data_IF_486294227351
#
_entry.id   IF_486294227351
#
_cell.length_a   1.000
_cell.length_b   1.000
_cell.length_c   1.000
_cell.angle_alpha   90.00
_cell.angle_beta   90.00
_cell.angle_gamma   90.00
#
_symmetry.space_group_name_H-M   'P 1'
#
loop_
_entity.id
_entity.type
_entity.pdbx_description
1 polymer ?
#
# COMPACT_ATOMS: atom_id res chain seq x y z
N UNK A 1 10.08 51.21 21.44
CA UNK A 1 10.33 49.56 20.08
C UNK A 1 10.68 48.45 21.60
N UNK A 2 9.07 48.07 21.46
CA UNK A 2 8.85 47.36 22.60
C UNK A 2 8.12 46.26 22.11
N UNK A 3 8.01 46.07 20.73
CA UNK A 3 6.25 44.60 20.41
C UNK A 3 7.02 44.00 19.44
N UNK A 4 8.12 42.83 19.90
CA UNK A 4 8.62 41.82 19.23
C UNK A 4 9.10 40.65 19.91
N UNK A 5 9.59 41.10 20.73
CA UNK A 5 9.97 39.22 21.78
C UNK A 5 9.25 38.76 22.76
N UNK A 6 7.44 39.03 22.63
CA UNK A 6 6.79 38.41 23.45
C UNK A 6 6.09 37.23 22.71
N UNK A 7 6.06 37.04 21.79
CA UNK A 7 5.02 36.02 20.75
C UNK A 7 5.53 34.85 20.60
N UNK A 8 7.22 35.08 20.50
CA UNK A 8 7.96 33.67 19.91
C UNK A 8 7.71 32.41 20.91
N UNK A 9 7.71 32.63 22.28
CA UNK A 9 7.43 31.63 23.00
C UNK A 9 6.70 30.94 23.55
N UNK A 10 5.49 31.33 22.71
CA UNK A 10 4.11 30.57 23.42
C UNK A 10 3.62 29.93 22.35
N UNK A 11 4.32 29.21 21.45
CA UNK A 11 3.87 28.26 20.16
C UNK A 11 4.13 26.86 20.13
N UNK A 12 5.41 26.90 21.10
CA UNK A 12 5.89 25.20 20.50
C UNK A 12 5.70 24.42 22.09
N UNK A 13 4.52 24.10 22.63
CA UNK A 13 4.45 23.62 23.80
C UNK A 13 3.52 22.31 23.04
N UNK A 14 4.40 21.43 22.04
CA UNK A 14 3.93 19.96 22.09
C UNK A 14 3.65 19.33 23.20
N UNK A 15 2.93 19.12 23.66
CA UNK A 15 2.20 17.96 24.41
C UNK A 15 2.54 16.75 24.13
N UNK A 16 3.60 16.17 24.10
CA UNK A 16 3.97 14.71 24.33
C UNK A 16 3.43 14.17 25.12
N UNK A 17 2.01 13.85 24.77
CA UNK A 17 1.62 12.90 26.30
C UNK A 17 1.98 11.83 26.24
N UNK A 18 2.82 11.64 27.52
CA UNK A 18 3.38 10.20 27.92
C UNK A 18 2.65 9.02 28.22
N UNK A 19 3.62 8.27 27.30
CA UNK A 19 3.01 6.83 26.89
C UNK A 19 2.24 6.26 27.99
N UNK A 20 1.35 5.84 27.71
CA UNK A 20 0.00 5.17 29.21
C UNK A 20 0.75 4.00 29.26
N UNK A 21 0.82 3.81 30.43
CA UNK A 21 1.40 2.77 31.47
C UNK A 21 0.33 1.32 30.91
N UNK A 22 0.76 0.46 29.92
CA UNK A 22 0.15 -0.39 29.57
C UNK A 22 -0.97 -1.65 30.71
N UNK A 23 -2.23 -1.28 30.75
CA UNK A 23 -2.61 -1.98 31.74
C UNK A 23 -2.74 -3.67 31.97
N UNK A 24 -2.90 -3.90 30.95
CA UNK A 24 -3.08 -5.26 30.58
C UNK A 24 -1.02 -6.03 30.38
N UNK A 25 0.22 -5.23 31.31
CA UNK A 25 1.43 -5.54 31.15
C UNK A 25 1.98 -6.16 29.93
N UNK A 26 1.27 -5.98 28.19
CA UNK A 26 1.44 -6.27 27.55
C UNK A 26 2.24 -5.69 26.69
N UNK A 27 3.49 -5.41 26.42
CA UNK A 27 4.27 -4.53 25.50
C UNK A 27 4.66 -5.00 24.25
N UNK A 28 3.75 -4.66 23.07
CA UNK A 28 3.77 -4.46 21.53
C UNK A 28 5.36 -4.67 21.07
N UNK A 29 6.20 -3.49 21.88
CA UNK A 29 7.78 -2.75 21.20
C UNK A 29 8.86 -4.30 22.02
N UNK A 30 8.93 -4.51 22.97
CA UNK A 30 9.23 -5.69 23.55
C UNK A 30 9.17 -7.39 23.10
N UNK A 31 7.68 -7.36 22.84
CA UNK A 31 7.32 -8.43 21.98
C UNK A 31 7.98 -8.90 20.35
N UNK A 32 7.68 -7.03 19.73
CA UNK A 32 8.66 -6.81 18.06
C UNK A 32 10.15 -7.25 18.12
N UNK A 33 10.45 -6.73 19.75
CA UNK A 33 12.02 -6.66 20.05
C UNK A 33 12.61 -8.56 19.79
N UNK A 34 11.77 -9.47 20.42
CA UNK A 34 11.58 -10.86 20.72
C UNK A 34 11.55 -11.70 19.58
N UNK A 35 10.75 -11.16 18.48
CA UNK A 35 9.83 -12.02 17.87
C UNK A 35 10.45 -12.70 16.29
N UNK A 36 11.67 -11.86 16.68
CA UNK A 36 12.94 -12.06 15.72
C UNK A 36 13.75 -13.46 15.73
N UNK A 37 13.85 -14.33 14.57
CA UNK A 37 14.79 -15.43 14.70
C UNK A 37 16.31 -15.32 15.50
N UNK A 38 16.59 -16.03 16.22
CA UNK A 38 18.09 -15.76 17.10
C UNK A 38 18.98 -16.14 15.84
N UNK A 39 20.00 -14.77 16.38
CA UNK A 39 21.18 -14.53 15.39
C UNK A 39 22.02 -15.99 14.98
N UNK A 40 22.03 -17.08 16.32
CA UNK A 40 22.60 -18.41 15.93
C UNK A 40 21.53 -19.79 16.88
N UNK A 41 21.22 -19.72 15.70
CA UNK A 41 20.02 -20.83 15.62
C UNK A 41 20.78 -22.01 15.13
N UNK A 42 21.13 -23.57 16.27
CA UNK A 42 21.53 -24.35 15.45
C UNK A 42 20.64 -25.70 14.49
N UNK A 43 19.67 -24.89 14.53
CA UNK A 43 18.91 -25.73 13.59
C UNK A 43 18.65 -25.10 12.14
N UNK A 44 19.00 -23.89 11.95
CA UNK A 44 19.15 -23.31 10.76
C UNK A 44 19.20 -24.08 9.58
N UNK A 45 20.48 -24.49 9.30
CA UNK A 45 20.60 -25.50 8.44
C UNK A 45 19.91 -26.35 7.97
N UNK A 46 19.18 -27.41 8.92
CA UNK A 46 18.34 -28.31 8.91
C UNK A 46 16.96 -27.92 8.13
N UNK A 47 16.67 -26.27 8.66
CA UNK A 47 15.50 -25.92 7.98
C UNK A 47 15.42 -24.88 7.20
N UNK A 48 16.38 -24.60 6.53
CA UNK A 48 17.11 -24.18 5.21
C UNK A 48 16.29 -24.31 4.38
N UNK A 49 16.18 -25.84 3.75
CA UNK A 49 15.63 -26.45 2.61
C UNK A 49 14.05 -25.69 2.18
N UNK A 50 13.05 -25.52 3.92
CA UNK A 50 11.77 -24.95 3.55
C UNK A 50 11.79 -23.80 2.61
N UNK A 51 12.60 -22.68 2.65
CA UNK A 51 12.78 -21.49 2.63
C UNK A 51 13.54 -20.87 1.19
N UNK A 52 14.01 -22.19 0.77
CA UNK A 52 15.06 -22.14 -0.09
C UNK A 52 14.71 -22.79 -1.84
N UNK A 53 15.01 -22.25 -3.08
CA UNK A 53 14.49 -22.63 -4.23
C UNK A 53 13.25 -22.15 -4.41
N UNK A 54 12.51 -23.72 -4.96
CA UNK A 54 11.17 -23.60 -5.30
C UNK A 54 10.13 -22.74 -4.06
N UNK A 55 10.94 -22.69 -2.37
CA UNK A 55 9.48 -22.45 -1.68
C UNK A 55 10.24 -21.39 -0.94
N UNK A 56 11.27 -20.38 -1.85
CA UNK A 56 11.06 -18.86 -1.25
C UNK A 56 9.88 -18.32 -1.63
N UNK A 57 10.01 -16.94 -0.38
CA UNK A 57 8.49 -16.04 -1.21
C UNK A 57 7.94 -15.72 -2.42
N UNK A 58 9.14 -15.50 -3.02
CA UNK A 58 9.35 -14.80 -4.27
C UNK A 58 8.42 -15.87 -5.59
N UNK A 59 9.03 -17.20 -5.00
CA UNK A 59 8.66 -18.10 -6.02
C UNK A 59 7.12 -18.82 -5.62
N UNK A 60 6.62 -18.33 -4.53
CA UNK A 60 4.76 -18.46 -3.97
C UNK A 60 3.99 -17.33 -5.02
N UNK A 61 4.58 -15.87 -5.03
CA UNK A 61 4.01 -15.10 -5.36
C UNK A 61 4.12 -15.05 -6.61
N UNK A 62 5.24 -15.52 -7.77
CA UNK A 62 5.29 -15.35 -9.47
C UNK A 62 4.62 -16.10 -9.57
N UNK A 63 3.66 -16.80 -8.90
CA UNK A 63 2.43 -17.78 -9.38
C UNK A 63 0.59 -17.30 -9.28
N UNK A 64 1.26 -16.23 -8.37
CA UNK A 64 -0.64 -15.66 -7.84
C UNK A 64 -1.37 -15.76 -8.61
N UNK A 65 -1.03 -14.91 -9.66
CA UNK A 65 -1.72 -14.47 -10.74
C UNK A 65 -1.12 -14.71 -12.26
N UNK A 66 -1.95 -16.11 -12.68
CA UNK A 66 -1.67 -16.29 -13.97
C UNK A 66 -2.36 -15.77 -14.88
N UNK A 67 -1.78 -15.01 -15.91
CA UNK A 67 -2.37 -14.56 -17.02
C UNK A 67 -2.55 -13.52 -16.82
N UNK A 68 -2.16 -12.18 -15.92
CA UNK A 68 -2.46 -11.00 -15.53
C UNK A 68 -2.01 -9.95 -16.39
N UNK A 69 -0.13 -10.38 -17.38
CA UNK A 69 0.08 -9.92 -18.11
C UNK A 69 -0.70 -9.85 -19.55
N UNK A 70 -1.13 -10.81 -19.96
CA UNK A 70 -2.47 -11.34 -20.87
C UNK A 70 -3.51 -10.67 -20.85
N UNK A 71 -3.82 -10.92 -19.87
CA UNK A 71 -5.37 -10.12 -19.45
C UNK A 71 -5.00 -8.56 -19.19
N UNK A 72 -3.98 -7.91 -18.90
CA UNK A 72 -3.14 -6.42 -18.67
C UNK A 72 -2.90 -5.80 -20.42
N UNK A 73 -2.68 -6.73 -20.98
CA UNK A 73 -2.08 -6.90 -22.61
C UNK A 73 -3.63 -6.21 -23.40
N UNK A 74 -4.38 -7.33 -23.18
CA UNK A 74 -5.61 -7.66 -24.04
C UNK A 74 -6.52 -6.38 -23.71
N UNK A 75 -6.69 -6.07 -22.30
CA UNK A 75 -7.44 -4.68 -21.66
C UNK A 75 -6.89 -3.49 -22.31
N UNK A 76 -5.70 -2.84 -22.72
CA UNK A 76 -5.14 -2.39 -23.33
C UNK A 76 -5.60 -1.62 -24.21
N UNK A 77 -4.97 -2.96 -25.17
CA UNK A 77 -5.25 -2.90 -26.74
C UNK A 77 -7.01 -2.63 -26.78
N UNK A 78 -7.98 -3.43 -26.14
CA UNK A 78 -9.14 -3.05 -26.38
C UNK A 78 -9.69 -1.82 -25.81
N UNK A 79 -9.18 -1.19 -24.97
CA UNK A 79 -9.22 0.34 -24.56
C UNK A 79 -8.91 1.11 -25.53
N UNK A 80 -7.72 1.05 -26.05
CA UNK A 80 -6.98 1.82 -27.31
C UNK A 80 -7.97 1.43 -28.67
N UNK A 81 -8.52 0.64 -28.89
CA UNK A 81 -9.17 0.27 -30.12
C UNK A 81 -10.65 0.82 -29.90
N UNK A 82 -11.12 0.70 -28.62
CA UNK A 82 -12.68 2.06 -28.26
C UNK A 82 -11.79 3.33 -28.23
N UNK A 83 -10.77 3.62 -27.87
CA UNK A 83 -10.46 5.19 -27.74
C UNK A 83 -10.00 5.78 -29.60
N UNK A 84 -9.43 4.75 -30.26
CA UNK A 84 -8.93 5.06 -31.65
C UNK A 84 -10.04 4.83 -33.14
N UNK A 85 -10.92 4.03 -32.73
CA UNK A 85 -11.87 3.65 -33.55
C UNK A 85 -13.29 4.26 -33.24
N UNK A 86 -13.66 3.46 -31.95
CA UNK A 86 -14.94 4.36 -31.48
C UNK A 86 -15.18 5.70 -31.10
N UNK A 87 -14.43 6.64 -30.80
CA UNK A 87 -14.40 7.85 -30.79
C UNK A 87 -14.41 8.78 -31.97
N UNK A 88 -13.97 8.32 -33.47
CA UNK A 88 -13.93 8.87 -34.28
C UNK A 88 -15.82 8.84 -34.88
N UNK A 89 -15.88 7.90 -34.90
CA UNK A 89 -17.49 7.38 -35.02
C UNK A 89 -18.82 8.53 -33.88
N UNK A 90 -18.28 8.48 -32.99
CA UNK A 90 -19.36 9.50 -32.16
C UNK A 90 -19.16 11.23 -32.15
N UNK A 91 -18.59 11.58 -33.48
CA UNK A 91 -17.15 12.95 -33.26
C UNK A 91 -19.40 13.77 -34.36
N UNK A 92 -20.21 13.38 -35.13
CA UNK A 92 -21.19 13.61 -35.52
C UNK A 92 -22.54 13.00 -34.85
N UNK A 93 -23.03 13.18 -33.62
CA UNK A 93 -24.35 13.19 -33.03
C UNK A 93 -24.50 14.37 -32.12
N UNK A 94 -24.75 15.64 -33.01
CA UNK A 94 -25.67 16.57 -32.31
C UNK A 94 -27.00 16.60 -31.98
N UNK A 95 -27.39 16.88 -30.81
CA UNK A 95 -28.16 17.00 -30.36
C UNK A 95 -29.20 16.01 -29.44
N UNK A 96 -30.02 16.73 -28.40
CA UNK A 96 -30.89 16.38 -27.27
C UNK A 96 -30.89 15.43 -25.64
N UNK A 97 -31.31 16.48 -25.19
CA UNK A 97 -32.11 16.20 -23.62
C UNK A 97 -31.02 15.08 -22.72
N UNK A 98 -30.89 16.20 -21.61
CA UNK A 98 -30.93 16.17 -20.13
C UNK A 98 -32.29 16.65 -20.01
N UNK A 99 -33.27 16.41 -19.69
CA UNK A 99 -34.50 17.07 -18.77
C UNK A 99 -35.49 15.89 -18.69
N UNK A 100 -36.31 15.57 -17.25
CA UNK A 100 -37.32 15.19 -16.99
C UNK A 100 -37.51 14.06 -17.10
N UNK A 101 -38.54 13.36 -16.26
CA UNK A 101 -39.30 12.20 -16.12
C UNK A 101 -39.59 10.53 -16.21
N UNK A 102 -39.15 10.51 -14.99
CA UNK A 102 -39.99 9.08 -14.19
C UNK A 102 -39.47 8.74 -12.93
#
# INVERSE_FOLDING_TARGET
MQLTHFLDTKLSYSIRRAPRANLTGFDPRAFVASSGSPANDPWRRREAWRYAGQFTRWNRFKAAFPGLGIASVAFAAYCGYEYMFLKDDHAHAEGGHGEGHH
#
